data_IF_765095865124
#
_entry.id   IF_765095865124
#
_cell.length_a   1.000
_cell.length_b   1.000
_cell.length_c   1.000
_cell.angle_alpha   90.00
_cell.angle_beta   90.00
_cell.angle_gamma   90.00
#
_symmetry.space_group_name_H-M   'P 1'
#
loop_
_entity.id
_entity.type
_entity.pdbx_description
1 polymer ?
#
# COMPACT_ATOMS: atom_id res chain seq x y z
N UNK A 1 36.45 57.68 -59.72
CA UNK A 1 35.22 57.95 -59.27
C UNK A 1 34.97 56.71 -58.53
N UNK A 2 34.94 56.28 -57.22
CA UNK A 2 34.72 55.21 -56.73
C UNK A 2 33.09 55.41 -55.73
N UNK A 3 32.08 54.88 -56.17
CA UNK A 3 30.69 54.62 -55.49
C UNK A 3 31.10 53.83 -54.24
N UNK A 4 30.90 54.38 -52.76
CA UNK A 4 31.04 53.77 -51.90
C UNK A 4 29.16 53.40 -51.01
N UNK A 5 29.01 52.01 -51.62
CA UNK A 5 27.97 51.69 -50.89
C UNK A 5 27.54 51.68 -49.89
N UNK A 6 27.07 52.18 -49.22
CA UNK A 6 26.65 52.04 -47.53
C UNK A 6 25.45 51.29 -47.40
N UNK A 7 25.76 50.03 -46.24
CA UNK A 7 24.72 48.92 -46.59
C UNK A 7 24.94 49.31 -44.43
N UNK A 8 23.24 49.70 -44.81
CA UNK A 8 22.35 49.59 -43.69
C UNK A 8 22.66 48.59 -42.98
N UNK A 9 22.74 48.04 -41.65
CA UNK A 9 22.53 47.08 -40.31
C UNK A 9 21.40 47.22 -40.20
N UNK A 10 20.59 46.06 -40.53
CA UNK A 10 18.96 46.27 -39.64
C UNK A 10 19.32 45.48 -38.49
N UNK A 11 19.28 46.02 -37.21
CA UNK A 11 19.41 45.03 -36.16
C UNK A 11 18.13 44.71 -35.75
N UNK A 12 17.80 43.64 -36.21
CA UNK A 12 16.37 42.90 -36.16
C UNK A 12 16.98 42.22 -34.59
N UNK A 13 16.15 43.00 -33.59
CA UNK A 13 15.93 42.35 -31.88
C UNK A 13 14.85 41.45 -32.13
N UNK A 14 15.13 39.64 -32.53
CA UNK A 14 14.55 38.52 -32.12
C UNK A 14 14.87 38.26 -31.07
N UNK A 15 13.58 38.64 -29.96
CA UNK A 15 13.49 38.46 -28.90
C UNK A 15 13.59 36.37 -28.77
N UNK A 16 13.76 36.43 -27.24
CA UNK A 16 13.55 34.76 -27.42
C UNK A 16 12.07 34.35 -27.39
N UNK A 17 11.41 33.48 -28.53
CA UNK A 17 10.64 33.12 -28.47
C UNK A 17 10.28 32.02 -27.02
N UNK A 18 9.21 32.62 -26.10
CA UNK A 18 8.97 32.22 -25.31
C UNK A 18 8.34 31.22 -25.97
N UNK A 19 9.02 29.86 -25.31
CA UNK A 19 8.36 28.18 -25.52
C UNK A 19 6.88 27.94 -25.06
N UNK A 20 6.16 28.12 -25.14
CA UNK A 20 4.70 27.46 -24.30
C UNK A 20 5.05 26.90 -23.09
N UNK A 21 4.53 26.97 -22.04
CA UNK A 21 4.78 26.22 -20.80
C UNK A 21 3.61 24.74 -20.79
N UNK A 22 2.76 24.96 -22.02
CA UNK A 22 2.32 23.83 -22.29
C UNK A 22 2.88 22.59 -22.90
N UNK A 23 3.57 23.60 -23.73
CA UNK A 23 4.30 22.25 -24.92
C UNK A 23 5.40 21.57 -24.10
N UNK A 24 6.29 21.96 -22.60
CA UNK A 24 7.00 21.99 -22.04
C UNK A 24 6.53 20.56 -21.40
N UNK A 25 4.93 21.01 -21.28
CA UNK A 25 4.50 20.03 -20.01
C UNK A 25 3.99 18.50 -20.77
N UNK A 26 3.69 19.03 -21.80
CA UNK A 26 3.30 17.50 -22.44
C UNK A 26 4.54 16.95 -23.32
N UNK A 27 5.38 17.39 -23.45
CA UNK A 27 7.16 16.80 -23.09
C UNK A 27 8.02 16.17 -22.04
N UNK A 28 7.08 16.18 -21.02
CA UNK A 28 7.40 15.76 -19.69
C UNK A 28 6.35 14.41 -19.29
N UNK A 29 5.55 14.34 -20.02
CA UNK A 29 4.88 12.98 -19.66
C UNK A 29 4.83 11.66 -20.70
N UNK A 30 5.49 10.52 -19.93
CA UNK A 30 5.97 9.18 -20.51
C UNK A 30 3.99 9.49 -21.72
N UNK A 31 4.59 8.92 -22.99
CA UNK A 31 3.75 8.65 -23.89
C UNK A 31 2.85 7.24 -23.49
N UNK A 32 1.82 7.04 -23.13
CA UNK A 32 1.17 5.65 -22.29
C UNK A 32 0.90 4.47 -23.90
N UNK A 33 1.63 3.44 -23.73
CA UNK A 33 1.30 2.52 -24.50
C UNK A 33 0.23 2.16 -24.88
N UNK A 34 -0.76 2.17 -26.13
CA UNK A 34 -1.88 1.58 -26.84
C UNK A 34 -2.62 0.58 -26.52
N UNK A 35 -1.16 -0.27 -26.40
CA UNK A 35 -1.73 -1.76 -26.18
C UNK A 35 -2.05 -2.17 -24.68
N UNK A 36 -3.07 -2.29 -24.49
CA UNK A 36 -3.76 -2.65 -23.45
C UNK A 36 -3.31 -2.70 -22.06
N UNK A 37 -2.25 -1.89 -21.83
CA UNK A 37 -2.08 -1.39 -20.99
C UNK A 37 -2.80 -1.67 -18.96
N UNK A 38 -2.22 -2.37 -18.31
CA UNK A 38 -2.76 -2.49 -16.90
C UNK A 38 -3.84 -1.06 -17.04
N UNK A 39 -4.80 -0.91 -16.18
CA UNK A 39 -5.16 0.31 -15.62
C UNK A 39 -4.15 1.06 -14.94
N UNK A 40 -4.25 2.42 -14.56
CA UNK A 40 -3.31 3.20 -13.87
C UNK A 40 -3.37 2.50 -12.27
N UNK A 41 -4.81 2.41 -11.77
CA UNK A 41 -5.21 1.86 -10.93
C UNK A 41 -4.69 0.68 -10.40
N UNK A 42 -4.37 -0.21 -11.63
CA UNK A 42 -3.91 -1.82 -11.32
C UNK A 42 -2.66 -2.17 -11.41
N UNK A 43 -1.87 -0.58 -11.70
CA UNK A 43 -0.40 -0.52 -11.77
C UNK A 43 0.13 0.15 -10.21
N UNK A 44 -1.01 1.22 -9.50
CA UNK A 44 -0.83 1.55 -8.18
C UNK A 44 -0.73 0.51 -7.20
N UNK A 45 -1.64 -0.41 -7.89
CA UNK A 45 -2.45 -1.69 -6.87
C UNK A 45 -0.83 -2.71 -6.79
N UNK A 46 -0.75 -3.06 -7.93
CA UNK A 46 0.89 -3.95 -8.22
C UNK A 46 1.70 -3.25 -7.41
N UNK A 47 2.44 -2.21 -7.88
CA UNK A 47 3.40 -2.11 -6.73
C UNK A 47 3.04 -1.00 -5.28
N UNK A 48 2.07 -0.92 -4.92
CA UNK A 48 1.86 -1.04 -3.61
C UNK A 48 2.16 -2.16 -2.96
N UNK A 49 1.48 -3.54 -3.58
CA UNK A 49 1.28 -4.35 -3.26
C UNK A 49 2.95 -5.10 -3.09
N UNK A 50 3.82 -4.86 -4.06
CA UNK A 50 5.03 -5.34 -3.73
C UNK A 50 5.69 -4.21 -3.30
N UNK A 51 5.89 -2.68 -3.03
CA UNK A 51 6.33 -2.65 -1.56
C UNK A 51 5.69 -3.11 -0.05
N UNK A 52 4.52 -3.59 -0.37
CA UNK A 52 3.77 -4.27 1.18
C UNK A 52 4.62 -5.65 1.57
N UNK A 53 4.31 -6.13 0.61
CA UNK A 53 5.89 -7.35 0.77
C UNK A 53 7.00 -7.15 0.80
N UNK A 54 7.62 -6.23 0.18
CA UNK A 54 8.89 -5.96 0.65
C UNK A 54 9.33 -5.90 1.99
N UNK A 55 8.62 -4.89 2.04
CA UNK A 55 8.55 -3.93 3.98
C UNK A 55 8.58 -5.32 4.83
N UNK A 56 7.54 -6.03 4.34
CA UNK A 56 7.00 -7.56 5.37
C UNK A 56 8.23 -8.36 5.35
N UNK A 57 9.01 -8.81 4.20
CA UNK A 57 9.87 -9.42 4.04
C UNK A 57 11.50 -8.62 5.25
N UNK A 58 11.43 -7.89 5.09
CA UNK A 58 12.65 -7.21 6.02
C UNK A 58 12.37 -6.91 6.81
N UNK A 59 10.50 -7.06 8.02
CA UNK A 59 10.57 -7.22 9.19
C UNK A 59 10.30 -8.60 9.50
N UNK A 60 10.02 -9.46 8.74
CA UNK A 60 10.17 -11.06 8.96
C UNK A 60 11.45 -11.12 9.56
N UNK A 61 12.02 -10.49 8.28
CA UNK A 61 14.04 -11.33 8.40
C UNK A 61 14.52 -10.17 10.42
N UNK A 62 14.04 -9.09 10.82
CA UNK A 62 14.42 -8.41 11.47
C UNK A 62 13.98 -8.99 12.63
N UNK A 63 12.67 -9.68 12.75
CA UNK A 63 11.81 -10.17 13.59
C UNK A 63 12.30 -11.49 13.76
N UNK A 64 13.01 -12.39 13.00
CA UNK A 64 13.44 -13.60 13.56
C UNK A 64 12.10 -14.45 13.42
N UNK A 65 11.57 -14.61 11.97
CA UNK A 65 10.27 -15.23 11.84
C UNK A 65 9.03 -14.90 12.69
N UNK A 66 8.92 -13.80 13.82
CA UNK A 66 7.96 -13.83 14.45
C UNK A 66 6.60 -12.83 13.85
N UNK A 67 7.35 -11.92 12.99
CA UNK A 67 6.34 -11.57 12.22
C UNK A 67 6.04 -11.59 10.83
N UNK A 68 5.29 -12.07 10.39
CA UNK A 68 4.86 -12.01 8.46
C UNK A 68 3.41 -11.41 8.47
N UNK A 69 3.61 -10.77 7.16
CA UNK A 69 2.81 -9.90 6.53
C UNK A 69 2.77 -10.01 5.12
N UNK A 70 1.51 -10.48 4.65
CA UNK A 70 1.46 -10.76 2.93
C UNK A 70 0.14 -9.88 2.96
N UNK A 71 0.30 -9.06 1.49
CA UNK A 71 -0.68 -8.33 1.11
C UNK A 71 -1.18 -8.54 -0.24
N UNK A 72 -2.17 -8.71 -0.48
CA UNK A 72 -2.78 -8.86 -1.87
C UNK A 72 -3.52 -7.69 -2.23
N UNK A 73 -3.15 -6.77 -3.41
CA UNK A 73 -3.94 -5.68 -3.20
C UNK A 73 -5.17 -5.77 -4.81
N UNK A 74 -5.02 -6.48 -5.57
CA UNK A 74 -5.57 -7.37 -6.45
C UNK A 74 -7.21 -7.99 -5.39
N UNK A 75 -6.71 -8.92 -4.85
CA UNK A 75 -7.51 -9.76 -4.38
C UNK A 75 -8.42 -8.73 -2.73
N UNK A 76 -7.69 -7.63 -2.07
CA UNK A 76 -8.05 -7.16 -1.30
C UNK A 76 -7.96 -7.39 -0.26
N UNK A 77 -7.03 -8.23 -0.38
CA UNK A 77 -6.65 -9.23 0.94
C UNK A 77 -5.50 -8.88 1.63
N UNK A 78 -5.33 -9.38 3.04
CA UNK A 78 -3.62 -9.12 3.74
C UNK A 78 -3.90 -10.62 4.85
N UNK A 79 -2.99 -10.96 5.16
CA UNK A 79 -3.01 -12.24 5.93
C UNK A 79 -1.05 -12.11 6.97
N UNK A 80 -1.65 -11.95 8.38
CA UNK A 80 -0.71 -11.59 9.36
C UNK A 80 -0.47 -12.71 10.05
N UNK A 81 0.64 -13.18 10.48
CA UNK A 81 0.67 -13.99 11.61
C UNK A 81 1.81 -13.30 12.28
N UNK A 82 2.15 -13.49 13.14
CA UNK A 82 2.41 -12.77 15.16
C UNK A 82 2.60 -13.52 15.67
N UNK A 83 3.94 -14.06 16.04
CA UNK A 83 4.50 -15.63 17.33
C UNK A 83 5.59 -16.07 17.23
N UNK A 84 6.12 -15.90 18.42
CA UNK A 84 7.30 -17.43 18.74
C UNK A 84 7.56 -17.73 19.48
N UNK A 85 8.49 -18.25 19.76
CA UNK A 85 8.42 -19.47 21.14
C UNK A 85 8.89 -20.72 20.83
N UNK A 86 9.53 -21.57 21.89
CA UNK A 86 9.56 -23.20 21.91
C UNK A 86 8.31 -23.55 21.98
N UNK A 87 8.07 -24.53 21.46
CA UNK A 87 6.45 -25.48 21.28
C UNK A 87 7.03 -26.68 23.44
N UNK A 88 7.98 -26.68 23.67
CA UNK A 88 8.37 -27.26 24.73
C UNK A 88 8.54 -26.58 25.96
N UNK A 89 8.42 -25.03 25.50
CA UNK A 89 8.40 -23.92 26.73
C UNK A 89 6.92 -23.46 26.94
N UNK A 90 7.15 -22.30 26.01
CA UNK A 90 6.02 -21.24 25.65
C UNK A 90 5.90 -20.91 24.16
N UNK A 91 4.92 -21.14 23.44
CA UNK A 91 4.81 -20.67 22.07
C UNK A 91 3.27 -20.02 22.19
N UNK A 92 3.56 -18.40 21.52
CA UNK A 92 2.27 -17.79 21.34
C UNK A 92 2.19 -18.11 20.04
N UNK A 93 1.55 -17.62 18.80
CA UNK A 93 0.92 -17.67 17.27
C UNK A 93 -0.43 -17.03 17.89
N UNK A 94 -0.74 -15.58 16.90
CA UNK A 94 -1.66 -15.11 16.47
C UNK A 94 -1.78 -15.19 14.99
N UNK A 95 -2.67 -15.74 14.56
CA UNK A 95 -2.81 -16.00 12.60
C UNK A 95 -4.08 -15.09 12.64
N UNK A 96 -3.60 -14.56 11.45
CA UNK A 96 -4.97 -13.61 10.96
C UNK A 96 -5.31 -13.24 9.59
N UNK A 97 -6.86 -13.66 9.34
CA UNK A 97 -6.53 -13.00 7.75
C UNK A 97 -7.87 -11.83 7.84
N UNK A 98 -7.46 -11.20 6.67
CA UNK A 98 -7.42 -9.87 6.92
C UNK A 98 -8.27 -9.43 5.56
N UNK A 99 -9.74 -9.62 5.14
CA UNK A 99 -10.06 -9.11 4.04
C UNK A 99 -11.01 -7.59 3.84
N UNK A 100 -10.60 -6.86 3.22
CA UNK A 100 -10.88 -5.27 2.46
C UNK A 100 -12.53 -5.43 1.99
N UNK A 101 -13.26 -4.79 2.34
CA UNK A 101 -14.30 -4.58 1.60
C UNK A 101 -14.85 -3.34 1.56
N UNK A 102 -14.68 -2.25 0.40
CA UNK A 102 -14.65 -0.95 0.21
C UNK A 102 -13.44 -0.28 1.16
N UNK A 103 -14.50 0.55 2.26
CA UNK A 103 -13.75 1.19 3.19
C UNK A 103 -13.22 0.22 4.42
N UNK A 104 -13.80 -0.49 4.54
CA UNK A 104 -14.22 -1.35 6.04
C UNK A 104 -12.90 -3.10 5.69
N UNK A 105 -11.95 -3.33 6.65
CA UNK A 105 -11.77 -4.73 6.96
C UNK A 105 -12.59 -5.65 7.48
N UNK A 106 -12.46 -6.78 6.84
CA UNK A 106 -13.03 -7.52 7.74
C UNK A 106 -12.10 -8.99 7.93
N UNK A 107 -11.78 -9.63 9.47
CA UNK A 107 -10.64 -9.86 10.41
C UNK A 107 -11.43 -11.00 11.08
N UNK A 108 -10.58 -12.29 10.76
CA UNK A 108 -10.48 -13.24 11.36
C UNK A 108 -9.46 -13.68 11.82
N UNK A 109 -9.24 -14.12 12.94
CA UNK A 109 -8.30 -13.99 13.65
C UNK A 109 -7.93 -15.35 15.16
N UNK A 110 -7.12 -15.94 14.73
CA UNK A 110 -7.02 -17.04 15.55
C UNK A 110 -5.89 -17.28 16.46
N UNK A 111 -5.24 -17.06 17.61
CA UNK A 111 -4.46 -17.41 18.35
C UNK A 111 -3.94 -18.95 18.98
N UNK A 112 -3.31 -19.46 18.82
CA UNK A 112 -2.70 -20.70 18.93
C UNK A 112 -1.21 -20.34 20.78
N UNK A 113 -2.17 -21.33 21.33
CA UNK A 113 -0.17 -20.87 22.51
C UNK A 113 -0.35 -22.43 23.10
N UNK A 114 1.32 -22.51 23.25
CA UNK A 114 1.37 -23.91 23.85
C UNK A 114 2.27 -23.61 24.89
N UNK A 115 2.11 -24.56 26.12
CA UNK A 115 2.48 -24.30 27.48
C UNK A 115 3.28 -25.86 27.93
N UNK A 116 4.60 -26.46 27.71
CA UNK A 116 5.12 -27.72 28.15
C UNK A 116 4.72 -28.86 27.33
N UNK A 117 3.83 -28.87 25.97
CA UNK A 117 3.98 -29.59 25.35
C UNK A 117 2.10 -29.43 25.25
N UNK A 118 1.59 -28.56 25.70
CA UNK A 118 0.05 -28.56 26.29
C UNK A 118 -0.37 -27.42 24.88
N UNK A 119 -1.33 -27.76 24.31
CA UNK A 119 -1.43 -26.77 23.22
C UNK A 119 -2.90 -26.65 23.45
N UNK A 120 -3.21 -25.09 23.31
CA UNK A 120 -4.84 -24.19 23.12
C UNK A 120 -4.83 -23.88 22.11
N UNK A 121 -6.13 -23.50 21.39
CA UNK A 121 -6.20 -23.30 20.22
C UNK A 121 -7.55 -22.24 20.36
N UNK A 122 -8.14 -21.23 20.18
CA UNK A 122 -8.40 -20.13 20.10
C UNK A 122 -8.59 -19.30 18.98
N UNK A 123 -10.38 -19.79 18.09
CA UNK A 123 -10.47 -19.16 16.92
C UNK A 123 -11.77 -17.68 17.91
N UNK A 124 -11.16 -16.29 17.20
CA UNK A 124 -11.64 -15.42 17.61
C UNK A 124 -12.97 -15.46 16.47
N UNK A 125 -13.86 -14.56 17.18
CA UNK A 125 -15.33 -14.48 16.10
C UNK A 125 -14.52 -13.20 14.98
N UNK A 126 -14.89 -13.58 13.93
CA UNK A 126 -14.58 -12.10 12.96
C UNK A 126 -15.68 -11.32 13.91
N UNK A 127 -14.59 -9.83 13.42
CA UNK A 127 -14.77 -8.95 13.68
C UNK A 127 -14.67 -7.81 12.39
N UNK A 128 -15.05 -6.45 12.29
CA UNK A 128 -14.90 -5.42 11.38
C UNK A 128 -14.31 -4.37 12.03
N UNK A 129 -13.45 -3.85 10.75
CA UNK A 129 -12.57 -2.97 11.32
C UNK A 129 -13.14 -1.46 10.39
N UNK A 130 -13.22 -0.20 10.46
CA UNK A 130 -13.85 0.48 10.13
C UNK A 130 -13.30 2.26 10.54
N UNK A 131 -12.70 2.62 9.32
CA UNK A 131 -12.00 4.01 9.73
C UNK A 131 -12.68 4.82 10.23
N UNK A 132 -12.52 5.31 11.42
CA UNK A 132 -12.99 6.54 12.40
C UNK A 132 -12.75 7.43 12.45
N UNK A 133 -12.89 8.80 12.92
CA UNK A 133 -13.09 9.95 13.18
C UNK A 133 -13.58 10.00 14.63
N UNK A 134 -12.42 10.64 15.71
CA UNK A 134 -12.89 10.72 17.23
C UNK A 134 -12.25 12.23 17.49
N UNK A 135 -13.03 13.11 17.58
CA UNK A 135 -12.70 14.70 18.19
C UNK A 135 -11.34 15.31 17.04
N UNK A 136 -11.55 14.83 16.04
CA UNK A 136 -10.59 15.65 15.02
C UNK A 136 -9.14 14.56 14.57
N UNK A 137 -9.18 13.32 15.69
CA UNK A 137 -8.19 12.35 15.25
C UNK A 137 -8.94 11.00 14.11
N UNK A 138 -8.29 10.85 13.57
CA UNK A 138 -8.41 9.44 12.34
C UNK A 138 -7.87 8.89 13.25
N UNK A 139 -8.71 7.95 13.18
CA UNK A 139 -8.16 6.24 14.26
C UNK A 139 -9.21 4.95 13.42
N UNK A 140 -9.58 4.11 14.19
CA UNK A 140 -10.02 2.85 13.46
C UNK A 140 -11.42 2.13 15.02
N UNK A 141 -13.11 2.32 14.47
CA UNK A 141 -13.39 1.47 15.01
C UNK A 141 -13.40 0.06 15.32
N UNK A 142 -13.48 -0.66 16.28
CA UNK A 142 -13.78 -2.14 16.08
C UNK A 142 -14.89 -2.65 16.46
N UNK A 143 -16.14 -3.22 15.43
CA UNK A 143 -16.68 -3.84 15.60
C UNK A 143 -16.90 -5.43 15.77
N UNK A 144 -16.93 -6.01 17.09
CA UNK A 144 -16.88 -7.14 17.86
C UNK A 144 -18.31 -7.48 17.78
N UNK A 145 -18.41 -8.58 16.79
CA UNK A 145 -19.87 -9.10 17.07
C UNK A 145 -20.20 -9.42 18.67
N UNK A 146 -21.35 -8.62 18.97
CA UNK A 146 -21.95 -9.24 20.19
C UNK A 146 -22.19 -10.67 19.97
N UNK A 147 -22.44 -11.10 21.41
CA UNK A 147 -22.93 -12.50 21.40
C UNK A 147 -24.12 -12.70 21.49
N UNK A 148 -24.48 -13.61 20.24
CA UNK A 148 -25.98 -13.80 20.22
C UNK A 148 -26.32 -15.08 20.78
N UNK A 149 -26.24 -14.98 22.16
CA UNK A 149 -26.69 -16.03 22.84
C UNK A 149 -27.67 -16.75 22.66
N UNK A 150 -28.04 -17.41 21.45
CA UNK A 150 -29.01 -18.19 21.15
C UNK A 150 -29.78 -19.18 22.04
N UNK A 151 -30.63 -19.01 23.07
CA UNK A 151 -31.42 -19.74 24.12
C UNK A 151 -32.26 -20.70 23.47
#
# INVERSE_FOLDING_TARGET
>A
MGSIAVAVALCASAGPAAAEPAVLLASRWPSVPADRGLSLEDQITEHLTQLGNELCHHLDLLSHDMFQLRVDGFRRRAHVRLGGGNAEMVSVRLDGDIQFEDINARIHTRIDLALHGHAMHLELPTFEMSPAEYRGDRGVELRVPLFEQKF
#
